data_IF_795834638713
#
_entry.id   IF_795834638713
#
_cell.length_a   1.000
_cell.length_b   1.000
_cell.length_c   1.000
_cell.angle_alpha   90.00
_cell.angle_beta   90.00
_cell.angle_gamma   90.00
#
_symmetry.space_group_name_H-M   'P 1'
#
loop_
_entity.id
_entity.type
_entity.pdbx_description
1 polymer ?
#
# COMPACT_ATOMS: atom_id res chain seq x y z
N UNK A 1 12.05 -10.26 -7.94
CA UNK A 1 13.15 -11.07 -7.26
C UNK A 1 13.71 -10.29 -6.62
N UNK A 2 13.89 -9.41 -6.48
CA UNK A 2 14.59 -8.74 -5.30
C UNK A 2 13.81 -8.72 -3.72
N UNK A 3 12.26 -8.97 -4.07
CA UNK A 3 11.44 -9.10 -2.70
C UNK A 3 11.20 -10.19 -2.61
N UNK A 4 11.88 -11.37 -3.92
CA UNK A 4 10.64 -12.99 -3.66
C UNK A 4 12.64 -13.87 -3.43
N UNK A 5 11.85 -13.88 -1.91
CA UNK A 5 13.16 -14.42 -1.33
C UNK A 5 13.53 -15.84 -1.40
N UNK A 6 12.59 -16.43 -1.22
CA UNK A 6 12.25 -17.72 -1.63
C UNK A 6 12.12 -18.27 -3.07
N UNK A 7 12.19 -17.26 -3.83
CA UNK A 7 12.25 -17.74 -5.69
C UNK A 7 10.44 -18.21 -5.93
N UNK A 8 9.61 -18.48 -4.90
CA UNK A 8 8.21 -18.85 -5.42
C UNK A 8 7.27 -17.97 -6.42
N UNK A 9 7.82 -17.18 -6.74
CA UNK A 9 6.98 -16.31 -7.99
C UNK A 9 5.82 -15.62 -7.04
N UNK A 10 5.29 -15.21 -5.57
CA UNK A 10 4.69 -14.81 -5.02
C UNK A 10 5.12 -14.15 -4.05
N UNK A 11 5.02 -13.29 -3.26
CA UNK A 11 5.23 -12.32 -1.88
C UNK A 11 4.08 -12.73 -0.91
N UNK A 12 5.00 -12.99 0.28
CA UNK A 12 4.25 -13.33 1.69
C UNK A 12 4.20 -12.10 1.99
N UNK A 13 3.30 -12.21 3.63
CA UNK A 13 3.47 -10.97 4.53
C UNK A 13 4.60 -10.30 4.86
N UNK A 14 5.94 -11.69 5.25
CA UNK A 14 7.34 -11.26 5.41
C UNK A 14 7.74 -10.68 4.65
N UNK A 15 7.96 -10.98 3.27
CA UNK A 15 8.58 -10.53 1.74
C UNK A 15 7.51 -9.08 1.63
N UNK A 16 6.57 -8.66 1.85
CA UNK A 16 5.84 -7.34 1.39
C UNK A 16 6.48 -6.54 2.55
N UNK A 17 6.22 -6.84 4.20
CA UNK A 17 6.55 -5.87 4.98
C UNK A 17 8.15 -5.68 4.83
N UNK A 18 9.28 -6.16 4.55
CA UNK A 18 10.17 -5.86 3.86
C UNK A 18 10.22 -5.10 2.89
N UNK A 19 9.90 -5.41 1.94
CA UNK A 19 9.53 -4.34 0.65
C UNK A 19 9.38 -3.10 1.12
N UNK A 20 7.85 -2.83 1.63
CA UNK A 20 7.48 -1.40 1.61
C UNK A 20 8.04 -0.72 2.74
N UNK A 21 9.19 -1.38 3.41
CA UNK A 21 9.86 -1.03 4.99
C UNK A 21 10.91 -0.18 3.84
N UNK A 22 11.40 -0.91 2.80
CA UNK A 22 12.49 -0.62 2.37
C UNK A 22 12.54 0.29 0.97
N UNK A 23 10.94 1.13 1.51
CA UNK A 23 10.74 2.11 0.32
C UNK A 23 10.20 3.12 1.57
N UNK A 24 10.31 3.01 2.41
CA UNK A 24 10.40 3.85 4.04
C UNK A 24 8.74 4.08 4.75
N UNK A 25 8.09 2.81 4.43
CA UNK A 25 6.82 3.03 4.81
C UNK A 25 6.66 2.08 5.71
N UNK A 26 6.25 2.78 6.87
CA UNK A 26 6.00 2.20 8.01
C UNK A 26 4.38 1.99 8.87
N UNK A 27 4.13 0.42 8.30
CA UNK A 27 2.68 0.23 8.56
C UNK A 27 2.04 -0.93 9.42
N UNK A 28 1.19 -1.29 10.31
CA UNK A 28 0.79 -1.68 11.13
C UNK A 28 0.55 -2.92 10.56
N UNK A 29 1.26 -4.32 11.89
CA UNK A 29 0.83 -5.71 10.72
C UNK A 29 -0.35 -5.90 10.65
N UNK A 30 -1.51 -5.81 10.57
CA UNK A 30 -3.03 -5.48 10.51
C UNK A 30 -3.05 -4.84 9.49
N UNK A 31 -2.54 -3.56 8.86
CA UNK A 31 -2.60 -3.00 7.66
C UNK A 31 -1.78 -4.11 6.72
N UNK A 32 -0.64 -4.76 7.28
CA UNK A 32 -0.32 -5.59 5.79
C UNK A 32 -1.12 -7.03 5.71
N UNK A 33 -2.06 -7.58 6.59
CA UNK A 33 -2.98 -8.30 6.21
C UNK A 33 -4.24 -7.76 5.61
N UNK A 34 -4.46 -6.66 5.50
CA UNK A 34 -4.92 -5.71 5.19
C UNK A 34 -4.87 -5.69 3.25
N UNK A 35 -3.47 -5.38 3.04
CA UNK A 35 -3.17 -5.49 1.36
C UNK A 35 -2.95 -6.77 1.15
N UNK A 36 -2.34 -8.44 1.89
CA UNK A 36 -2.17 -9.01 1.21
C UNK A 36 -4.31 -9.60 0.73
N UNK A 37 -5.14 -9.21 1.21
CA UNK A 37 -6.74 -9.71 1.66
C UNK A 37 -6.80 -8.72 0.68
N UNK A 38 -6.33 -7.45 0.28
CA UNK A 38 -6.84 -6.80 -0.93
C UNK A 38 -6.33 -6.62 -2.35
N UNK A 39 -4.96 -7.52 -2.50
CA UNK A 39 -4.37 -7.72 -3.39
C UNK A 39 -3.83 -9.30 -3.93
N UNK A 40 -4.23 -10.36 -3.06
CA UNK A 40 -4.53 -11.57 -3.06
C UNK A 40 -5.57 -12.06 -4.22
N UNK A 41 -5.75 -12.15 -5.62
CA UNK A 41 -6.82 -12.46 -6.38
C UNK A 41 -6.38 -13.87 -6.66
N UNK A 42 -5.91 -14.89 -5.83
CA UNK A 42 -6.04 -16.21 -5.92
C UNK A 42 -6.49 -17.03 -4.31
N UNK A 43 -6.67 -15.92 -3.91
CA UNK A 43 -7.01 -16.81 -2.71
C UNK A 43 -5.61 -17.58 -1.70
N UNK A 44 -4.74 -17.53 -2.13
CA UNK A 44 -3.43 -18.12 -1.17
C UNK A 44 -2.50 -17.66 -0.19
N UNK A 45 -3.31 -16.32 -0.04
CA UNK A 45 -2.82 -15.97 1.48
C UNK A 45 -1.41 -15.45 0.82
N UNK A 46 -0.78 -14.69 -0.41
CA UNK A 46 0.23 -14.74 -1.24
C UNK A 46 -0.12 -13.62 -2.68
N UNK A 47 0.75 -12.93 -2.58
CA UNK A 47 0.77 -11.56 -3.16
C UNK A 47 1.29 -11.76 -4.51
N UNK A 48 1.03 -12.11 -5.69
CA UNK A 48 1.87 -12.55 -6.83
C UNK A 48 2.38 -10.84 -7.59
N UNK A 49 3.22 -11.32 -7.87
CA UNK A 49 4.48 -10.30 -8.67
C UNK A 49 3.36 -9.17 -9.45
N UNK A 50 2.78 -9.46 -9.90
CA UNK A 50 2.30 -8.47 -11.19
C UNK A 50 0.97 -7.83 -9.81
N UNK A 51 0.48 -8.46 -9.07
CA UNK A 51 -0.51 -8.00 -7.42
C UNK A 51 0.39 -6.71 -6.77
N UNK A 52 1.77 -7.11 -6.39
CA UNK A 52 2.61 -6.57 -5.48
C UNK A 52 3.07 -5.21 -6.05
N UNK A 53 3.01 -5.50 -7.24
CA UNK A 53 3.43 -4.05 -8.65
C UNK A 53 2.21 -2.77 -7.83
N UNK A 54 1.23 -3.35 -8.30
CA UNK A 54 -0.55 -2.77 -8.26
C UNK A 54 0.20 -2.21 -6.65
N UNK A 55 -0.12 -3.27 -5.79
CA UNK A 55 -0.40 -2.70 -4.36
C UNK A 55 0.53 -1.70 -4.09
N UNK A 56 1.99 -1.34 -4.43
CA UNK A 56 2.76 -0.74 -4.24
C UNK A 56 2.30 0.85 -5.34
N UNK A 57 1.94 0.94 -6.24
CA UNK A 57 1.15 2.05 -6.96
C UNK A 57 0.13 2.64 -6.21
N UNK A 58 -0.54 1.73 -5.62
CA UNK A 58 -1.89 2.19 -4.80
C UNK A 58 -1.76 2.64 -3.74
N UNK A 59 -0.36 2.20 -2.94
CA UNK A 59 0.21 2.66 -1.30
C UNK A 59 0.74 3.97 -1.95
N UNK A 60 1.67 3.82 -2.87
CA UNK A 60 2.68 5.58 -3.00
C UNK A 60 1.61 6.40 -3.69
N UNK A 61 0.42 6.13 -4.44
CA UNK A 61 -0.51 7.07 -4.72
C UNK A 61 -1.40 7.34 -3.43
N UNK A 62 -1.83 6.63 -2.48
CA UNK A 62 -2.65 6.94 -1.80
C UNK A 62 -1.96 8.34 -0.63
N UNK A 63 -0.71 7.54 -0.38
CA UNK A 63 0.50 8.33 0.47
C UNK A 63 0.44 9.52 -0.11
N UNK A 64 0.77 9.97 -1.46
CA UNK A 64 1.32 11.04 -1.94
C UNK A 64 0.02 12.24 -1.65
N UNK A 65 -1.61 11.64 -2.26
CA UNK A 65 -2.73 12.69 -2.27
C UNK A 65 -2.75 12.87 -0.39
N UNK A 66 -2.34 11.95 0.40
CA UNK A 66 -2.40 12.05 2.28
C UNK A 66 -1.61 13.33 2.00
N UNK A 67 -0.08 12.73 1.64
CA UNK A 67 1.03 14.14 2.00
C UNK A 67 0.47 15.24 1.61
N UNK A 68 -0.07 15.46 0.33
CA UNK A 68 -0.14 16.98 0.26
C UNK A 68 -1.69 17.91 0.96
N UNK A 69 -2.30 16.92 2.03
CA UNK A 69 -3.13 17.23 2.80
C UNK A 69 -2.37 17.74 4.14
N UNK A 70 -1.18 16.68 4.14
CA UNK A 70 -0.86 16.78 6.06
C UNK A 70 0.69 17.50 5.61
N UNK A 71 0.12 19.29 5.56
CA UNK A 71 1.26 20.33 5.12
C UNK A 71 2.47 20.14 6.39
N UNK A 72 2.19 19.65 7.79
CA UNK A 72 3.09 19.76 8.44
C UNK A 72 3.41 18.62 9.28
N UNK A 73 3.20 17.53 7.95
CA UNK A 73 3.67 16.26 8.17
C UNK A 73 3.64 15.43 9.77
N UNK A 74 2.07 15.60 10.13
CA UNK A 74 2.13 15.16 11.52
C UNK A 74 1.75 13.99 11.61
N UNK A 75 0.94 13.07 9.98
CA UNK A 75 0.44 11.58 10.21
C UNK A 75 -0.65 12.15 10.36
N UNK A 76 -1.49 13.28 10.88
CA UNK A 76 -3.02 12.87 10.81
C UNK A 76 -3.54 14.47 9.63
N UNK A 77 -4.41 14.09 9.24
CA UNK A 77 -5.40 15.36 8.38
C UNK A 77 -6.84 15.72 9.05
N UNK A 78 -7.05 17.19 9.01
CA UNK A 78 -8.79 16.98 9.14
C UNK A 78 -8.86 17.76 7.72
N UNK A 79 -10.25 16.83 7.67
CA UNK A 79 -10.55 17.27 5.97
C UNK A 79 -12.16 17.71 5.97
N UNK A 80 -12.32 18.57 5.10
CA UNK A 80 -13.77 18.35 5.23
C UNK A 80 -14.29 17.62 4.08
N UNK A 81 -15.52 17.86 4.26
CA UNK A 81 -16.96 16.21 3.29
C UNK A 81 -16.49 16.78 1.78
N UNK A 82 -16.36 17.65 1.35
CA UNK A 82 -16.50 17.67 -0.30
C UNK A 82 -14.87 17.50 -0.36
N UNK A 83 -14.05 18.17 0.36
CA UNK A 83 -12.28 17.72 0.46
C UNK A 83 -11.82 16.51 0.15
N UNK A 84 -12.33 15.69 0.86
CA UNK A 84 -12.54 13.96 0.74
C UNK A 84 -13.67 13.70 -0.26
N UNK A 85 -14.22 13.71 -0.72
CA UNK A 85 -14.51 13.28 -1.89
C UNK A 85 -13.88 13.98 -2.95
N UNK A 86 -13.43 14.88 -2.84
CA UNK A 86 -12.20 15.91 -4.19
C UNK A 86 -11.12 15.07 -4.19
N UNK A 87 -10.43 14.40 -3.20
CA UNK A 87 -9.43 13.70 -2.94
C UNK A 87 -9.24 12.76 -3.40
N UNK A 88 -10.98 11.59 -2.56
CA UNK A 88 -11.11 10.03 -3.78
C UNK A 88 -11.60 9.72 -4.67
N UNK A 89 -11.62 11.18 -5.76
CA UNK A 89 -12.27 11.32 -6.87
C UNK A 89 -11.00 11.58 -7.85
N UNK A 90 -10.61 12.13 -7.17
CA UNK A 90 -8.94 12.75 -7.94
C UNK A 90 -7.73 11.80 -8.33
N UNK A 91 -7.71 10.82 -7.07
CA UNK A 91 -6.90 9.30 -7.26
C UNK A 91 -7.67 8.50 -8.64
N UNK A 92 -6.71 8.13 -9.79
CA UNK A 92 -6.74 7.36 -10.57
C UNK A 92 -6.45 5.95 -9.84
N UNK A 93 -7.60 5.50 -9.67
CA UNK A 93 -7.56 3.99 -8.85
C UNK A 93 -7.53 2.85 -9.79
#
# INVERSE_FOLDING_TARGET
RKYDLDGNGSIDKHELKTALSSFGFRLSDQFYDLLIRKFDRTGRGTVAFDDFIQACVSIQTLTNAFRHHDHYQTGQITIGYEDFLTLVFSLKM
#
